data_IF_726087681671
#
_entry.id   IF_726087681671
#
_cell.length_a   1.000
_cell.length_b   1.000
_cell.length_c   1.000
_cell.angle_alpha   90.00
_cell.angle_beta   90.00
_cell.angle_gamma   90.00
#
_symmetry.space_group_name_H-M   'P 1'
#
loop_
_entity.id
_entity.type
_entity.pdbx_description
1 polymer ?
#
# COMPACT_ATOMS: atom_id res chain seq x y z
N UNK A 1 18.54 18.75 9.04
CA UNK A 1 18.50 17.38 9.58
C UNK A 1 17.10 16.64 8.67
N UNK A 2 17.26 16.53 7.37
CA UNK A 2 15.96 16.02 6.98
C UNK A 2 15.73 14.52 7.11
N UNK A 3 15.31 13.98 7.95
CA UNK A 3 15.17 13.07 8.48
C UNK A 3 14.07 12.33 7.38
N UNK A 4 14.71 11.41 6.73
CA UNK A 4 13.89 10.47 5.54
C UNK A 4 13.02 9.79 6.56
N UNK A 5 11.56 10.40 5.65
CA UNK A 5 10.52 9.61 6.24
C UNK A 5 9.82 8.64 5.40
N UNK A 6 9.41 7.57 5.69
CA UNK A 6 8.94 6.48 4.83
C UNK A 6 7.89 5.96 5.34
N UNK A 7 6.43 6.50 4.39
CA UNK A 7 5.04 5.96 4.48
C UNK A 7 4.63 4.97 3.88
N UNK A 8 4.33 4.03 4.44
CA UNK A 8 3.71 2.66 3.64
C UNK A 8 2.29 2.80 3.75
N UNK A 9 1.54 2.98 2.81
CA UNK A 9 0.02 1.87 2.92
C UNK A 9 -0.29 0.89 2.47
N UNK A 10 -1.00 0.11 3.29
CA UNK A 10 -1.71 -1.21 2.93
C UNK A 10 -2.96 -0.94 2.50
N UNK A 11 -3.83 -1.06 1.51
CA UNK A 11 -4.83 -0.92 0.99
C UNK A 11 -5.25 -2.29 1.11
N UNK A 12 -7.09 -2.63 1.64
CA UNK A 12 -7.69 -3.17 1.25
C UNK A 12 -8.43 -3.45 0.21
N UNK A 13 -8.15 -4.42 -1.20
CA UNK A 13 -8.61 -4.50 -2.46
C UNK A 13 -9.76 -5.57 -2.44
N UNK A 14 -10.19 -5.94 -1.65
CA UNK A 14 -11.25 -6.93 -1.65
C UNK A 14 -12.41 -6.80 -2.28
N UNK A 15 -12.12 -7.59 -3.77
CA UNK A 15 -13.84 -7.31 -4.62
C UNK A 15 -14.89 -7.96 -4.40
N UNK A 16 -14.90 -8.95 -3.44
CA UNK A 16 -16.16 -9.42 -2.76
C UNK A 16 -16.70 -8.22 -2.02
N UNK A 17 -16.29 -7.55 -1.00
CA UNK A 17 -16.47 -6.62 -0.24
C UNK A 17 -17.07 -5.49 -0.87
N UNK A 18 -15.72 -4.54 -2.02
CA UNK A 18 -15.59 -3.90 -2.83
C UNK A 18 -17.36 -4.03 -3.86
N UNK A 19 -17.47 -5.21 -4.27
CA UNK A 19 -18.51 -5.49 -5.21
C UNK A 19 -19.97 -5.51 -4.53
N UNK A 20 -19.84 -6.03 -3.50
CA UNK A 20 -20.97 -5.93 -2.37
C UNK A 20 -21.70 -4.30 -2.07
N UNK A 21 -20.95 -3.32 -2.11
CA UNK A 21 -20.87 -2.15 -1.80
C UNK A 21 -21.23 -1.31 -2.66
N UNK A 22 -20.67 -1.34 -4.11
CA UNK A 22 -21.14 -0.86 -5.06
C UNK A 22 -22.64 -1.41 -5.70
N UNK A 23 -23.07 -2.50 -5.23
CA UNK A 23 -24.39 -2.96 -5.50
C UNK A 23 -25.48 -1.98 -4.86
N UNK A 24 -25.11 -2.02 -3.47
CA UNK A 24 -25.46 -1.35 -2.23
C UNK A 24 -25.86 0.15 -2.51
N UNK A 25 -25.56 0.86 -3.69
CA UNK A 25 -25.93 2.45 -3.94
C UNK A 25 -25.30 3.06 -2.97
N UNK A 26 -23.73 2.80 -2.29
CA UNK A 26 -23.12 3.25 -1.10
C UNK A 26 -22.05 4.63 -2.20
N UNK A 27 -22.69 5.69 -1.79
CA UNK A 27 -21.39 6.65 -2.20
C UNK A 27 -19.60 6.84 -2.23
N UNK A 28 -19.84 5.90 -1.38
CA UNK A 28 -18.07 5.59 -1.57
C UNK A 28 -17.79 4.32 -1.91
N UNK A 29 -16.83 4.48 -3.29
CA UNK A 29 -16.58 3.34 -4.14
C UNK A 29 -15.43 2.98 -4.12
N UNK A 30 -14.57 1.89 -4.68
CA UNK A 30 -13.27 1.77 -4.41
C UNK A 30 -12.55 2.47 -5.41
N UNK A 31 -13.12 3.25 -6.14
CA UNK A 31 -12.40 4.10 -7.45
C UNK A 31 -11.99 5.75 -6.21
N UNK A 32 -13.41 6.27 -5.97
CA UNK A 32 -13.07 7.24 -4.18
C UNK A 32 -12.11 7.34 -3.42
N UNK A 33 -12.01 5.66 -3.11
CA UNK A 33 -10.65 5.46 -1.55
C UNK A 33 -9.67 5.45 -2.40
N UNK A 34 -9.66 4.83 -3.49
CA UNK A 34 -8.14 5.20 -4.09
C UNK A 34 -7.89 6.51 -4.61
N UNK A 35 -8.68 7.19 -4.87
CA UNK A 35 -8.47 8.87 -5.04
C UNK A 35 -7.87 9.67 -4.03
N UNK A 36 -8.58 9.10 -2.74
CA UNK A 36 -8.49 9.84 -1.40
C UNK A 36 -6.68 9.26 -1.12
N UNK A 37 -6.58 7.79 -1.34
CA UNK A 37 -5.00 7.44 -1.25
C UNK A 37 -3.79 7.95 -1.78
N UNK A 38 -4.49 8.39 -3.11
CA UNK A 38 -3.18 8.97 -4.21
C UNK A 38 -3.11 10.33 -3.37
N UNK A 39 -4.76 11.49 -3.09
CA UNK A 39 -4.13 12.10 -2.54
C UNK A 39 -3.40 12.32 -0.93
N UNK A 40 -3.33 11.12 -0.35
CA UNK A 40 -2.73 11.47 0.74
C UNK A 40 -1.06 11.08 0.38
N UNK A 41 -0.80 9.86 -0.23
CA UNK A 41 0.65 9.41 -0.65
C UNK A 41 1.31 11.10 -1.61
N UNK A 42 0.71 11.75 -2.12
CA UNK A 42 0.94 13.27 -2.82
C UNK A 42 1.14 14.11 -1.55
N UNK A 43 0.38 14.28 -0.76
CA UNK A 43 0.39 14.86 0.48
C UNK A 43 1.38 15.02 0.86
N UNK A 44 1.88 13.30 1.32
CA UNK A 44 2.86 13.71 1.93
C UNK A 44 4.30 13.48 1.07
N UNK A 45 4.41 13.03 0.02
CA UNK A 45 5.90 13.44 -0.65
C UNK A 45 5.53 15.35 -1.07
N UNK A 46 4.82 16.01 -0.97
CA UNK A 46 4.69 17.34 -0.98
C UNK A 46 5.24 18.00 0.17
N UNK A 47 5.49 16.96 1.92
CA UNK A 47 5.66 17.83 3.11
C UNK A 47 6.84 17.94 3.02
N UNK A 48 7.98 16.68 2.28
CA UNK A 48 9.32 16.58 2.08
C UNK A 48 10.15 16.01 1.00
N UNK A 49 11.04 16.36 0.31
CA UNK A 49 11.59 16.11 -0.90
C UNK A 49 12.37 14.59 -0.63
N UNK A 50 13.03 14.69 0.67
CA UNK A 50 13.52 13.03 1.03
C UNK A 50 12.10 11.91 1.02
N UNK A 51 11.41 12.87 1.01
CA UNK A 51 9.86 11.44 1.53
C UNK A 51 9.63 10.17 0.90
N UNK A 52 9.46 9.52 1.35
CA UNK A 52 9.23 8.56 0.22
C UNK A 52 8.12 7.30 0.10
N UNK A 53 7.26 7.16 -0.25
CA UNK A 53 5.93 6.20 -0.64
C UNK A 53 6.21 4.75 -0.72
N UNK A 54 5.63 3.80 -0.25
CA UNK A 54 5.22 2.45 -0.69
C UNK A 54 3.51 2.26 -0.50
N UNK A 55 2.97 1.86 -1.36
CA UNK A 55 1.26 1.67 -1.32
C UNK A 55 1.76 0.28 -1.92
N UNK A 56 1.06 -0.84 -1.27
CA UNK A 56 0.58 -2.34 -1.21
C UNK A 56 -1.07 -2.39 -1.11
N UNK A 57 -1.27 -3.21 -2.34
CA UNK A 57 -2.92 -3.84 -2.21
C UNK A 57 -2.69 -5.03 -1.41
N UNK A 58 -3.73 -5.18 -0.73
CA UNK A 58 -4.56 -6.36 0.10
C UNK A 58 -5.48 -6.89 -0.97
N UNK A 59 -5.36 -7.76 -1.77
CA UNK A 59 -5.80 -8.78 -2.52
C UNK A 59 -6.56 -9.94 -1.86
N UNK A 60 -7.55 -10.40 -2.29
CA UNK A 60 -7.79 -12.10 -1.90
C UNK A 60 -6.92 -13.14 -2.54
N UNK A 61 -6.20 -12.82 -3.76
CA UNK A 61 -4.99 -14.11 -4.15
C UNK A 61 -3.97 -13.89 -4.01
N UNK A 62 -3.42 -12.30 -3.89
CA UNK A 62 -2.12 -11.94 -3.52
C UNK A 62 -1.93 -10.81 -2.87
N UNK A 63 -0.72 -10.34 -2.75
CA UNK A 63 -0.36 -9.12 -2.09
C UNK A 63 0.56 -8.20 -3.25
N UNK A 64 -0.06 -7.40 -3.61
CA UNK A 64 0.99 -6.80 -4.25
C UNK A 64 1.30 -4.93 -4.40
N UNK A 65 2.68 -4.64 -4.78
CA UNK A 65 3.07 -3.49 -4.30
C UNK A 65 2.13 -2.87 -5.68
N UNK A 66 1.30 -1.84 -5.33
CA UNK A 66 1.16 -1.13 -6.23
C UNK A 66 2.23 0.09 -6.77
N UNK A 67 2.65 0.90 -5.57
CA UNK A 67 4.33 1.36 -5.87
C UNK A 67 5.18 1.21 -4.73
N UNK A 68 6.48 1.33 -4.71
CA UNK A 68 7.06 1.29 -6.27
C UNK A 68 6.63 0.09 -7.41
N UNK A 69 6.19 -0.08 -8.16
CA UNK A 69 5.28 -0.93 -8.29
C UNK A 69 6.37 -2.08 -9.14
N UNK A 70 6.23 -2.97 -9.87
CA UNK A 70 6.99 -4.74 -10.30
C UNK A 70 8.91 -3.97 -10.62
N UNK A 71 8.86 -2.91 -10.96
CA UNK A 71 10.33 -2.58 -11.38
C UNK A 71 11.24 -2.39 -10.00
N UNK A 72 10.63 -2.38 -8.91
CA UNK A 72 11.38 -2.12 -7.68
C UNK A 72 12.50 -3.61 -7.86
N UNK A 73 11.92 -4.59 -8.58
CA UNK A 73 12.87 -5.94 -8.11
C UNK A 73 13.71 -5.65 -9.01
N UNK A 74 13.79 -5.55 -10.37
CA UNK A 74 14.86 -5.11 -11.23
C UNK A 74 15.43 -4.10 -11.36
N UNK A 75 15.14 -3.44 -10.12
CA UNK A 75 16.29 -2.43 -9.39
C UNK A 75 17.29 -3.06 -8.22
N UNK A 76 18.50 -3.34 -8.56
CA UNK A 76 18.99 -3.70 -6.93
C UNK A 76 19.22 -2.05 -6.91
N UNK A 77 18.76 -2.20 -5.49
CA UNK A 77 19.27 -1.04 -4.85
C UNK A 77 20.29 -0.35 -4.39
N UNK A 78 21.36 -0.73 -4.81
CA UNK A 78 22.54 -0.96 -4.62
C UNK A 78 23.85 -0.99 -5.99
N UNK A 79 22.42 -1.22 -7.07
CA UNK A 79 23.75 -0.89 -8.54
C UNK A 79 23.92 0.48 -8.59
N UNK A 80 25.01 1.08 -8.53
CA UNK A 80 25.52 2.80 -9.32
C UNK A 80 25.77 2.48 -11.08
N UNK A 81 23.99 2.64 -11.46
CA UNK A 81 23.69 2.78 -12.73
C UNK A 81 22.48 1.56 -13.71
N UNK A 82 21.48 1.84 -13.13
CA UNK A 82 20.06 1.52 -13.27
C UNK A 82 18.49 2.97 -13.50
N UNK A 83 17.87 2.83 -14.39
CA UNK A 83 17.52 4.73 -14.46
C UNK A 83 16.54 4.94 -13.13
N UNK A 84 17.48 5.80 -12.45
CA UNK A 84 16.94 6.24 -11.23
C UNK A 84 15.62 7.12 -12.58
N UNK A 85 14.49 7.03 -12.10
CA UNK A 85 13.37 7.90 -12.74
C UNK A 85 13.77 9.60 -12.20
N UNK A 86 14.52 9.45 -12.74
CA UNK A 86 15.05 10.91 -13.04
C UNK A 86 16.09 11.21 -14.38
N UNK A 87 15.83 10.16 -15.05
CA UNK A 87 16.70 9.88 -15.89
C UNK A 87 15.70 10.73 -17.24
N UNK A 88 14.76 12.17 -16.79
CA UNK A 88 13.72 12.89 -17.98
C UNK A 88 13.25 13.84 -17.33
N UNK A 89 13.43 14.32 -16.65
CA UNK A 89 12.68 15.48 -15.37
C UNK A 89 13.62 16.56 -14.79
N UNK A 90 15.01 16.79 -15.21
CA UNK A 90 16.07 18.14 -14.92
C UNK A 90 15.42 19.03 -15.70
N UNK A 91 15.17 20.09 -15.10
CA UNK A 91 14.50 21.23 -15.25
C UNK A 91 13.13 22.12 -15.53
N UNK A 92 12.36 21.72 -15.59
CA UNK A 92 10.99 22.46 -15.53
C UNK A 92 11.01 22.46 -13.77
N UNK A 93 10.44 23.63 -12.86
CA UNK A 93 9.46 23.77 -11.83
C UNK A 93 8.41 22.98 -11.79
N UNK A 94 7.70 22.21 -13.05
CA UNK A 94 6.76 21.27 -13.14
C UNK A 94 6.71 20.33 -13.13
N UNK A 95 8.40 19.33 -13.32
CA UNK A 95 8.57 18.03 -12.82
C UNK A 95 8.46 17.63 -11.68
N UNK A 96 7.85 17.91 -10.57
CA UNK A 96 7.47 17.31 -9.06
C UNK A 96 5.74 16.99 -9.61
N UNK A 97 4.91 17.73 -10.47
CA UNK A 97 3.80 17.47 -10.71
C UNK A 97 3.52 16.14 -11.37
N UNK A 98 4.74 16.32 -12.60
CA UNK A 98 4.83 14.78 -13.33
C UNK A 98 5.58 13.76 -12.48
N UNK A 99 6.18 13.53 -11.68
CA UNK A 99 6.26 12.50 -11.08
C UNK A 99 5.05 12.14 -9.78
N UNK A 100 4.43 12.68 -9.72
CA UNK A 100 2.93 12.51 -8.88
C UNK A 100 2.08 12.13 -9.48
N UNK A 101 1.97 12.48 -11.12
CA UNK A 101 1.10 11.96 -11.91
C UNK A 101 1.09 10.90 -12.27
N UNK A 102 2.80 10.42 -12.50
CA UNK A 102 3.29 8.98 -13.22
C UNK A 102 3.24 8.11 -12.05
N UNK A 103 3.24 7.92 -10.71
CA UNK A 103 2.99 7.19 -9.31
C UNK A 103 1.49 7.11 -9.27
N UNK A 104 0.53 7.87 -9.89
CA UNK A 104 -1.03 8.01 -9.74
C UNK A 104 -1.41 6.95 -10.72
N UNK A 105 -0.70 7.40 -12.09
CA UNK A 105 -1.09 6.31 -12.97
C UNK A 105 -0.71 5.30 -13.23
N UNK A 106 0.50 4.80 -12.45
CA UNK A 106 1.48 3.34 -11.90
C UNK A 106 0.47 2.64 -10.98
N UNK A 107 -0.34 3.34 -9.92
CA UNK A 107 -0.83 2.89 -9.47
C UNK A 107 -2.43 2.50 -9.90
N UNK A 108 -3.04 3.63 -10.74
CA UNK A 108 -4.28 2.87 -11.36
C UNK A 108 -3.90 1.87 -12.12
N UNK A 109 -2.96 1.78 -12.50
CA UNK A 109 -2.51 0.52 -13.71
C UNK A 109 -2.52 -0.79 -13.01
N UNK A 110 -1.69 -0.65 -11.95
CA UNK A 110 -1.43 -1.90 -11.19
C UNK A 110 -3.34 -2.49 -10.54
N UNK A 111 -3.79 -1.81 -9.83
CA UNK A 111 -5.11 -1.93 -9.26
C UNK A 111 -6.26 -2.62 -10.43
N UNK A 112 -5.51 -1.83 -11.76
CA UNK A 112 -6.73 -2.34 -12.81
C UNK A 112 -5.99 -4.02 -13.35
N UNK A 113 -4.94 -3.81 -13.54
CA UNK A 113 -4.60 -4.81 -14.14
C UNK A 113 -4.80 -6.09 -12.39
N UNK A 114 -4.64 -6.05 -11.09
CA UNK A 114 -4.76 -6.91 -10.09
C UNK A 114 -6.51 -7.38 -10.25
N UNK A 115 -7.71 -6.00 -10.64
CA UNK A 115 -8.47 -6.82 -11.04
C UNK A 115 -9.36 -7.33 -12.10
N UNK A 116 -8.71 -7.18 -13.16
CA UNK A 116 -8.99 -8.08 -14.18
C UNK A 116 -8.15 -9.13 -14.09
N UNK A 117 -7.59 -9.18 -13.47
CA UNK A 117 -6.80 -11.06 -12.88
C UNK A 117 -7.56 -11.76 -12.19
N UNK A 118 -8.37 -11.15 -11.45
CA UNK A 118 -9.20 -11.81 -10.38
C UNK A 118 -9.94 -12.46 -10.65
N UNK A 119 -9.63 -13.99 -11.42
CA UNK A 119 -10.66 -14.88 -11.66
C UNK A 119 -10.81 -16.11 -9.97
N UNK A 120 -12.40 -15.29 -9.74
CA UNK A 120 -13.00 -15.85 -8.21
C UNK A 120 -13.13 -17.79 -8.29
N UNK A 121 -11.71 -18.08 -8.31
CA UNK A 121 -12.06 -19.41 -7.72
C UNK A 121 -12.75 -19.64 -5.91
N UNK A 122 -14.70 -20.16 -5.53
CA UNK A 122 -14.76 -19.62 -5.11
C UNK A 122 -14.40 -20.22 -3.50
N UNK A 123 -13.38 -20.10 -2.90
CA UNK A 123 -12.62 -20.67 -2.09
C UNK A 123 -12.01 -19.75 -1.29
N UNK A 124 -11.53 -18.52 -1.43
CA UNK A 124 -10.99 -17.32 -1.21
C UNK A 124 -11.63 -15.94 -1.29
N UNK A 125 -12.15 -15.99 0.03
CA UNK A 125 -13.45 -14.56 0.03
C UNK A 125 -12.61 -13.39 1.00
N UNK A 126 -11.30 -13.73 1.16
CA UNK A 126 -11.00 -13.28 2.51
C UNK A 126 -9.23 -12.50 2.13
N UNK A 127 -9.20 -11.01 2.70
CA UNK A 127 -8.45 -10.56 2.19
C UNK A 127 -7.25 -11.08 3.16
N UNK A 128 -5.94 -11.13 2.37
CA UNK A 128 -4.31 -11.42 2.67
C UNK A 128 -3.37 -10.49 3.28
N UNK A 129 -4.39 -10.28 4.64
CA UNK A 129 -3.64 -8.58 5.27
C UNK A 129 -2.75 -8.94 5.65
N UNK A 130 -1.97 -9.47 6.63
CA UNK A 130 -1.02 -10.67 7.34
C UNK A 130 0.44 -10.44 6.02
N UNK A 131 -0.06 -11.32 4.72
CA UNK A 131 0.96 -11.20 3.64
C UNK A 131 1.48 -9.86 3.28
N UNK A 132 0.26 -8.94 3.11
CA UNK A 132 0.71 -7.41 2.80
C UNK A 132 1.60 -6.82 3.98
N UNK A 133 1.55 -7.20 5.09
CA UNK A 133 1.90 -6.33 6.42
C UNK A 133 3.50 -6.62 6.42
N UNK A 134 3.34 -8.43 6.12
CA UNK A 134 4.73 -9.11 6.21
C UNK A 134 5.80 -8.18 4.86
N UNK A 135 4.86 -7.81 3.68
CA UNK A 135 5.90 -7.90 3.32
C UNK A 135 5.95 -5.64 3.04
N UNK A 136 4.63 -5.21 3.64
CA UNK A 136 5.83 -4.02 4.13
C UNK A 136 6.82 -3.74 5.32
N UNK A 137 6.99 -5.25 6.42
CA UNK A 137 7.75 -4.54 7.49
C UNK A 137 8.70 -5.33 6.91
N UNK A 138 9.15 -5.99 5.72
CA UNK A 138 9.97 -6.51 5.22
C UNK A 138 10.89 -5.39 3.93
N UNK A 139 10.20 -4.44 3.53
CA UNK A 139 10.11 -3.39 3.04
C UNK A 139 10.90 -2.09 3.73
N UNK A 140 10.36 -1.84 4.98
CA UNK A 140 10.74 -1.39 6.14
C UNK A 140 12.15 -1.15 6.65
N UNK A 141 12.29 -2.66 6.73
CA UNK A 141 13.61 -3.69 6.72
C UNK A 141 14.91 -3.17 5.64
N UNK A 142 14.41 -3.30 4.61
CA UNK A 142 15.74 -3.45 4.03
C UNK A 142 16.01 -1.41 3.66
N UNK A 143 15.36 -1.20 3.92
CA UNK A 143 15.68 0.66 3.63
C UNK A 143 15.93 1.54 4.78
N UNK A 144 16.08 0.52 6.47
CA UNK A 144 16.81 1.55 7.06
C UNK A 144 16.94 2.65 7.82
N UNK A 145 15.49 3.26 7.31
CA UNK A 145 15.19 5.30 7.38
C UNK A 145 14.59 4.83 8.89
N UNK A 146 14.91 6.26 9.50
CA UNK A 146 14.53 6.21 10.71
C UNK A 146 13.00 6.40 10.64
N UNK A 147 11.97 7.29 10.44
CA UNK A 147 10.74 7.29 10.56
C UNK A 147 10.07 6.69 9.42
N UNK A 148 8.79 5.67 10.25
CA UNK A 148 7.75 4.36 9.34
C UNK A 148 6.75 4.32 9.68
N UNK A 149 5.68 5.19 9.67
CA UNK A 149 4.61 4.85 9.87
C UNK A 149 3.79 4.23 8.93
N UNK A 150 3.09 3.31 9.25
CA UNK A 150 2.70 2.31 8.69
C UNK A 150 1.20 2.52 8.34
N UNK A 151 0.63 2.94 7.51
CA UNK A 151 -0.88 3.07 7.53
C UNK A 151 -1.67 1.74 7.24
N UNK A 152 -2.52 1.48 7.44
CA UNK A 152 -3.69 0.24 6.99
C UNK A 152 -4.33 0.79 6.98
N UNK A 153 -5.34 0.26 5.47
CA UNK A 153 -6.75 0.60 5.05
C UNK A 153 -7.56 -0.31 4.95
N UNK A 154 -8.27 -1.17 6.08
CA UNK A 154 -9.10 -2.29 5.93
C UNK A 154 -10.36 -1.91 5.70
N UNK A 155 -10.80 -2.76 4.80
CA UNK A 155 -12.40 -2.72 4.25
C UNK A 155 -13.68 -4.04 4.23
N UNK A 156 -12.73 -5.20 4.58
CA UNK A 156 -13.25 -6.61 4.93
C UNK A 156 -13.24 -7.08 5.68
N UNK A 157 -13.55 -8.12 5.96
CA UNK A 157 -14.37 -8.53 7.58
C UNK A 157 -13.07 -9.68 7.75
N UNK A 158 -12.70 -9.43 9.56
CA UNK A 158 -11.21 -10.62 9.86
C UNK A 158 -11.72 -11.95 9.26
N UNK A 159 -10.74 -12.47 8.78
CA UNK A 159 -10.36 -13.98 9.33
C UNK A 159 -9.96 -14.92 9.82
N UNK A 160 -10.36 -15.31 10.68
CA UNK A 160 -10.08 -16.58 11.99
C UNK A 160 -8.77 -16.99 11.49
N UNK A 161 -8.50 -17.74 10.44
CA UNK A 161 -7.44 -18.69 9.50
C UNK A 161 -6.43 -17.51 9.77
N UNK A 162 -6.35 -16.37 9.17
CA UNK A 162 -5.00 -15.03 9.01
C UNK A 162 -4.67 -15.03 10.77
N UNK A 163 -5.46 -15.49 11.82
CA UNK A 163 -4.78 -14.63 13.36
C UNK A 163 -3.54 -14.61 13.68
N UNK A 164 -3.15 -16.57 13.49
CA UNK A 164 -1.63 -16.46 14.15
C UNK A 164 -0.81 -15.65 13.02
N UNK A 165 -0.69 -15.66 11.33
CA UNK A 165 0.01 -14.90 10.80
C UNK A 165 -0.23 -13.67 11.45
N UNK A 166 -0.88 -12.49 11.56
CA UNK A 166 -1.31 -11.44 11.72
C UNK A 166 -0.85 -11.37 12.97
N UNK A 167 -0.72 -12.20 14.49
CA UNK A 167 -0.44 -11.95 15.33
C UNK A 167 1.30 -11.81 15.36
N UNK A 168 1.93 -13.03 14.49
CA UNK A 168 3.17 -12.97 14.43
C UNK A 168 3.90 -11.71 13.94
N UNK A 169 3.23 -10.76 12.83
CA UNK A 169 3.55 -9.54 12.07
C UNK A 169 3.16 -8.90 13.18
N UNK A 170 2.41 -8.72 13.82
CA UNK A 170 2.28 -7.41 14.84
C UNK A 170 3.26 -7.54 15.97
N UNK A 171 3.81 -8.75 16.32
CA UNK A 171 4.55 -8.79 17.11
C UNK A 171 5.68 -8.52 16.50
N UNK A 172 6.27 -8.63 15.45
CA UNK A 172 7.12 -8.04 14.65
C UNK A 172 7.79 -7.01 14.46
N UNK A 173 6.62 -5.86 14.45
CA UNK A 173 6.57 -4.57 14.19
C UNK A 173 6.86 -4.04 15.80
N UNK A 174 6.25 -4.31 16.82
CA UNK A 174 5.96 -3.91 17.85
C UNK A 174 7.59 -4.05 18.46
N UNK A 175 8.28 -5.58 18.06
CA UNK A 175 9.61 -5.41 18.51
C UNK A 175 10.41 -4.64 17.48
N UNK A 176 10.49 -4.00 16.12
CA UNK A 176 10.83 -2.96 15.54
C UNK A 176 10.51 -1.47 15.92
N UNK A 177 9.28 -1.55 16.67
CA UNK A 177 9.07 -0.15 17.32
C UNK A 177 8.52 0.40 16.03
N UNK A 178 7.97 -0.29 15.09
CA UNK A 178 6.90 0.65 14.09
C UNK A 178 5.67 0.70 14.50
N UNK A 179 5.07 1.96 14.11
CA UNK A 179 3.64 2.69 14.47
C UNK A 179 2.74 2.28 13.84
N UNK A 180 2.10 1.60 13.55
CA UNK A 180 0.84 0.76 12.80
C UNK A 180 -0.46 1.83 13.44
N UNK A 181 -0.82 2.66 11.98
CA UNK A 181 -2.38 3.10 12.19
C UNK A 181 -3.10 2.79 11.27
N UNK A 182 -4.30 2.10 11.90
CA UNK A 182 -5.61 1.32 11.16
C UNK A 182 -6.74 2.47 10.82
N UNK A 183 -7.02 1.96 9.85
CA UNK A 183 -8.27 2.77 9.34
C UNK A 183 -9.58 1.64 8.86
N UNK A 184 -10.56 1.70 9.85
CA UNK A 184 -11.58 0.34 9.37
C UNK A 184 -12.68 1.17 8.96
N UNK A 185 -12.72 0.48 7.81
CA UNK A 185 -14.22 1.40 6.92
C UNK A 185 -16.17 0.36 7.36
N UNK A 186 -15.71 -0.82 7.68
CA UNK A 186 -17.24 -1.50 8.27
C UNK A 186 -17.12 -1.55 9.27
N UNK A 187 -16.63 -2.80 9.69
CA UNK A 187 -16.78 -3.26 10.78
C UNK A 187 -15.89 -3.47 12.08
N UNK A 188 -15.75 -3.49 13.22
CA UNK A 188 -14.83 -2.89 13.97
C UNK A 188 -14.07 -4.29 14.09
N UNK A 189 -12.49 -4.42 14.09
CA UNK A 189 -11.64 -5.12 13.81
C UNK A 189 -10.79 -5.47 15.09
N UNK A 190 -11.83 -6.84 16.09
CA UNK A 190 -11.12 -7.06 16.92
C UNK A 190 -9.16 -7.41 16.96
N UNK A 191 -9.28 -7.94 15.68
CA UNK A 191 -7.61 -8.32 15.86
C UNK A 191 -6.71 -6.82 16.16
N UNK A 192 -7.10 -5.42 15.44
CA UNK A 192 -6.64 -4.34 15.26
C UNK A 192 -6.64 -3.47 16.04
N UNK A 193 -7.43 -3.65 16.73
CA UNK A 193 -7.70 -3.21 18.30
C UNK A 193 -6.89 -3.94 19.67
N UNK A 194 -5.89 -4.75 19.24
CA UNK A 194 -5.27 -5.47 20.44
C UNK A 194 -3.56 -5.32 20.21
#
# INVERSE_FOLDING_TARGET
>A
DDELSLLIIVLDTNPIWWGKRALGEAEFTLSKCIDAVMVLGNSHLLMNRTNKLAVIASHTQESRFLYPGKRWAAADPFGEGGPSMESNCSGSKDGKYELLTAINDAIAEEIKDLMTKTDMKGQQTETLLAGSLAKALCCILSITESSRPLCVIKAAEDSALQYMNFMNVIFAAQKQSILIDACVLDSDSGLLQQ
#
